data_IF_357830009001
#
_entry.id   IF_357830009001
#
_cell.length_a   1.000
_cell.length_b   1.000
_cell.length_c   1.000
_cell.angle_alpha   90.00
_cell.angle_beta   90.00
_cell.angle_gamma   90.00
#
_symmetry.space_group_name_H-M   'P 1'
#
loop_
_entity.id
_entity.type
_entity.pdbx_description
1 polymer ?
#
# COMPACT_ATOMS: atom_id res chain seq x y z
N UNK A 1 -40.11 -53.86 -51.59
CA UNK A 1 -39.18 -53.30 -52.89
C UNK A 1 -38.74 -51.54 -52.38
N UNK A 2 -37.57 -51.49 -52.71
CA UNK A 2 -37.03 -50.30 -52.02
C UNK A 2 -36.87 -49.09 -52.37
N UNK A 3 -35.88 -48.03 -51.76
CA UNK A 3 -35.05 -46.98 -51.62
C UNK A 3 -35.84 -45.84 -52.11
N UNK A 4 -35.98 -44.56 -52.18
CA UNK A 4 -34.87 -43.47 -51.16
C UNK A 4 -35.36 -42.13 -51.04
N UNK A 5 -35.28 -40.89 -50.52
CA UNK A 5 -35.31 -39.57 -50.93
C UNK A 5 -35.65 -38.71 -49.84
N UNK A 6 -35.04 -38.38 -48.98
CA UNK A 6 -34.78 -37.50 -48.02
C UNK A 6 -33.52 -36.38 -48.45
N UNK A 7 -34.72 -35.02 -48.25
CA UNK A 7 -33.98 -33.85 -48.58
C UNK A 7 -34.34 -33.19 -47.42
N UNK A 8 -33.19 -32.57 -46.40
CA UNK A 8 -33.43 -31.21 -45.86
C UNK A 8 -33.18 -30.23 -46.32
N UNK A 9 -33.51 -28.92 -46.06
CA UNK A 9 -31.82 -28.08 -45.88
C UNK A 9 -32.72 -27.25 -44.40
N UNK A 10 -31.10 -27.78 -43.43
CA UNK A 10 -30.51 -26.51 -42.41
C UNK A 10 -31.95 -25.65 -41.75
N UNK A 11 -31.45 -26.09 -40.28
CA UNK A 11 -30.43 -25.60 -39.58
C UNK A 11 -29.90 -24.19 -39.69
N UNK A 12 -30.93 -23.31 -39.18
CA UNK A 12 -30.20 -22.23 -38.23
C UNK A 12 -31.10 -21.56 -36.98
N UNK A 13 -30.52 -22.14 -35.72
CA UNK A 13 -29.98 -21.27 -34.49
C UNK A 13 -29.86 -22.34 -33.47
N UNK A 14 -28.09 -22.27 -33.64
CA UNK A 14 -27.64 -22.86 -32.28
C UNK A 14 -26.60 -21.89 -32.14
N UNK A 15 -26.30 -20.31 -32.17
CA UNK A 15 -25.51 -19.57 -31.87
C UNK A 15 -25.87 -18.13 -30.70
N UNK A 16 -27.35 -18.05 -30.39
CA UNK A 16 -27.42 -17.15 -29.65
C UNK A 16 -27.51 -17.60 -28.21
N UNK A 17 -27.13 -19.07 -27.92
CA UNK A 17 -26.97 -19.37 -26.13
C UNK A 17 -25.61 -19.88 -25.78
N UNK A 18 -24.54 -19.39 -26.99
CA UNK A 18 -23.11 -19.90 -26.69
C UNK A 18 -22.59 -18.73 -25.83
N UNK A 19 -23.55 -17.52 -26.00
CA UNK A 19 -22.91 -16.24 -25.96
C UNK A 19 -23.47 -15.97 -24.50
N UNK A 20 -23.93 -16.79 -24.09
CA UNK A 20 -24.73 -16.18 -22.82
C UNK A 20 -24.00 -16.62 -21.60
N UNK A 21 -22.94 -17.82 -21.72
CA UNK A 21 -22.63 -18.72 -20.76
C UNK A 21 -20.57 -18.06 -20.01
N UNK A 22 -20.85 -17.00 -20.56
CA UNK A 22 -19.39 -16.69 -20.50
C UNK A 22 -19.28 -15.01 -19.76
N UNK A 23 -19.47 -15.03 -18.42
CA UNK A 23 -19.11 -14.18 -17.23
C UNK A 23 -19.71 -14.06 -15.94
N UNK A 24 -20.06 -15.60 -15.62
CA UNK A 24 -19.83 -16.18 -14.04
C UNK A 24 -18.86 -16.81 -13.84
N UNK A 25 -17.53 -16.50 -13.87
CA UNK A 25 -16.05 -16.85 -13.32
C UNK A 25 -16.88 -16.04 -12.08
N UNK A 26 -16.89 -16.61 -10.83
CA UNK A 26 -16.26 -15.23 -9.38
C UNK A 26 -14.46 -14.94 -10.17
N UNK A 27 -14.44 -13.71 -10.56
CA UNK A 27 -12.95 -13.48 -9.94
C UNK A 27 -12.76 -14.04 -8.36
N UNK A 28 -11.92 -15.47 -8.50
CA UNK A 28 -11.09 -15.33 -6.66
C UNK A 28 -10.37 -13.48 -6.92
N UNK A 29 -10.32 -13.00 -5.63
CA UNK A 29 -9.50 -12.74 -5.63
C UNK A 29 -8.22 -13.08 -5.44
N UNK A 30 -7.33 -12.24 -6.02
CA UNK A 30 -5.84 -12.97 -5.82
C UNK A 30 -5.00 -12.17 -4.89
N UNK A 31 -4.92 -13.62 -3.90
CA UNK A 31 -3.92 -13.36 -3.21
C UNK A 31 -3.00 -12.15 -3.25
N UNK A 32 -2.72 -11.05 -2.05
CA UNK A 32 -1.60 -10.58 -2.41
C UNK A 32 -0.07 -11.26 -1.93
N UNK A 33 1.01 -10.73 -2.74
CA UNK A 33 2.09 -11.43 -2.34
C UNK A 33 2.78 -11.26 -1.60
N UNK A 34 2.85 -10.79 -0.27
CA UNK A 34 2.97 -10.95 0.85
C UNK A 34 2.65 -11.95 2.07
N UNK A 35 1.47 -12.41 1.24
CA UNK A 35 0.93 -13.77 1.82
C UNK A 35 1.44 -14.78 1.46
N UNK A 36 2.77 -14.93 0.31
CA UNK A 36 3.34 -15.91 0.31
C UNK A 36 4.32 -15.83 0.12
N UNK A 37 4.68 -14.68 0.66
CA UNK A 37 6.38 -14.25 0.85
C UNK A 37 7.10 -15.42 1.01
N UNK A 38 6.36 -15.98 2.94
CA UNK A 38 7.21 -16.70 3.00
C UNK A 38 6.14 -18.32 3.04
N UNK A 39 7.21 -19.44 2.83
CA UNK A 39 6.61 -20.63 2.99
C UNK A 39 6.04 -21.51 3.91
N UNK A 40 5.15 -22.22 3.99
CA UNK A 40 4.46 -22.93 4.48
C UNK A 40 3.19 -21.74 5.10
N UNK A 41 2.59 -23.10 6.06
CA UNK A 41 1.38 -22.50 6.29
C UNK A 41 1.89 -21.67 8.11
N UNK A 42 0.74 -20.82 8.05
CA UNK A 42 0.74 -20.03 9.98
C UNK A 42 0.88 -21.10 10.81
N UNK A 43 1.91 -20.73 12.31
CA UNK A 43 1.30 -21.90 13.37
C UNK A 43 0.43 -21.77 14.17
N UNK A 44 -0.66 -22.88 14.43
CA UNK A 44 -1.72 -23.13 14.85
C UNK A 44 -1.85 -21.84 16.46
N UNK A 45 -0.34 -22.10 16.77
CA UNK A 45 -0.46 -21.22 17.99
C UNK A 45 0.05 -19.85 18.54
N UNK A 46 0.25 -19.26 16.79
CA UNK A 46 0.95 -18.18 16.51
C UNK A 46 -0.68 -17.03 17.19
N UNK A 47 -0.37 -15.61 17.48
CA UNK A 47 -0.94 -14.95 17.54
C UNK A 47 -1.78 -14.30 16.62
N UNK A 48 -1.19 -14.24 15.38
CA UNK A 48 -2.34 -14.28 14.42
C UNK A 48 -2.94 -14.96 13.81
N UNK A 49 -3.05 -15.93 14.17
CA UNK A 49 -3.58 -17.54 14.15
C UNK A 49 -4.98 -17.32 14.67
N UNK A 50 -4.26 -17.26 16.21
CA UNK A 50 -5.45 -17.18 17.44
C UNK A 50 -6.43 -15.65 16.98
N UNK A 51 -5.95 -14.56 16.70
CA UNK A 51 -6.76 -13.69 16.68
C UNK A 51 -8.02 -13.68 15.47
N UNK A 52 -7.44 -14.63 14.94
CA UNK A 52 -7.94 -14.96 12.96
C UNK A 52 -9.27 -15.92 13.51
N UNK A 53 -8.62 -16.70 13.89
CA UNK A 53 -10.33 -18.10 15.00
C UNK A 53 -10.91 -17.18 15.65
N UNK A 54 -10.45 -16.27 16.56
CA UNK A 54 -11.58 -16.04 17.35
C UNK A 54 -12.29 -14.39 16.70
N UNK A 55 -11.99 -14.20 15.29
CA UNK A 55 -12.79 -12.89 14.77
C UNK A 55 -13.41 -13.25 14.11
N UNK A 56 -14.81 -13.25 13.92
CA UNK A 56 -15.86 -13.83 13.32
C UNK A 56 -15.57 -13.00 11.50
N UNK A 57 -15.84 -13.54 10.72
CA UNK A 57 -15.30 -13.40 9.59
C UNK A 57 -14.03 -13.07 8.55
N UNK A 58 -13.07 -13.34 9.85
CA UNK A 58 -11.82 -13.44 9.12
C UNK A 58 -11.26 -15.33 9.15
N UNK A 59 -10.22 -14.96 8.13
CA UNK A 59 -9.88 -16.72 7.42
C UNK A 59 -8.32 -16.44 7.27
N UNK A 60 -7.67 -17.39 7.69
CA UNK A 60 -6.54 -17.45 7.24
C UNK A 60 -6.49 -18.26 6.01
N UNK A 61 -5.35 -17.79 4.80
CA UNK A 61 -4.72 -17.19 3.93
C UNK A 61 -3.27 -17.48 4.06
N UNK A 62 -3.18 -18.95 3.62
CA UNK A 62 -1.36 -18.65 3.14
C UNK A 62 -0.42 -18.05 5.26
N UNK A 63 0.40 -16.90 4.95
CA UNK A 63 0.74 -15.98 6.27
C UNK A 63 -0.61 -15.42 6.36
N UNK A 64 -1.57 -14.66 5.95
CA UNK A 64 -2.09 -13.78 5.61
C UNK A 64 -3.68 -14.26 7.04
N UNK A 65 -3.64 -13.43 7.55
CA UNK A 65 -5.35 -13.52 8.34
C UNK A 65 -6.26 -12.19 7.31
N UNK A 66 -7.14 -12.64 6.94
CA UNK A 66 -8.33 -11.80 5.39
C UNK A 66 -9.51 -12.06 6.03
N UNK A 67 -10.14 -10.63 5.52
CA UNK A 67 -11.80 -10.71 5.43
C UNK A 67 -12.42 -11.31 4.10
N UNK A 68 -12.99 -11.06 4.35
CA UNK A 68 -14.09 -11.91 3.26
C UNK A 68 -14.11 -10.88 1.49
N UNK A 69 -13.55 -9.77 1.73
CA UNK A 69 -13.10 -8.87 0.66
C UNK A 69 -11.59 -8.75 0.43
N UNK A 70 -10.74 -9.76 0.98
CA UNK A 70 -9.66 -9.89 1.11
C UNK A 70 -8.49 -8.75 1.44
N UNK A 71 -9.31 -8.18 2.01
CA UNK A 71 -8.10 -7.16 3.18
C UNK A 71 -7.73 -7.83 4.45
N UNK A 72 -6.36 -7.42 4.25
CA UNK A 72 -5.21 -8.00 5.43
C UNK A 72 -5.39 -6.93 6.66
N UNK A 73 -6.59 -8.48 7.51
CA UNK A 73 -6.32 -8.06 8.88
C UNK A 73 -5.26 -8.42 9.94
N UNK A 74 -4.47 -9.50 9.48
CA UNK A 74 -3.27 -9.92 10.29
C UNK A 74 -2.05 -10.39 8.76
N UNK A 75 -0.82 -10.82 9.49
CA UNK A 75 -0.18 -11.14 9.09
C UNK A 75 1.27 -12.07 9.81
N UNK A 76 1.07 -13.02 9.41
CA UNK A 76 2.38 -13.94 10.22
C UNK A 76 3.37 -14.15 9.23
N UNK A 77 5.09 -13.45 9.25
CA UNK A 77 5.94 -13.95 8.98
C UNK A 77 7.07 -14.03 9.95
N UNK A 78 6.54 -14.95 10.95
CA UNK A 78 7.58 -15.30 12.17
C UNK A 78 8.42 -16.42 11.30
N UNK A 79 9.59 -16.68 11.61
CA UNK A 79 10.68 -17.70 11.29
C UNK A 79 10.51 -17.90 9.62
N UNK A 80 11.00 -16.61 9.14
CA UNK A 80 11.12 -16.53 7.69
C UNK A 80 12.62 -16.67 7.17
N UNK A 81 13.52 -16.00 8.04
CA UNK A 81 14.78 -15.94 7.85
C UNK A 81 14.69 -14.71 7.03
N UNK A 82 14.03 -13.89 7.73
CA UNK A 82 14.06 -12.42 7.17
C UNK A 82 15.26 -11.33 7.29
N UNK A 83 15.29 -10.51 7.06
CA UNK A 83 16.48 -9.17 6.94
C UNK A 83 15.76 -8.15 7.14
N UNK A 84 14.62 -8.08 5.96
CA UNK A 84 13.74 -7.26 6.02
C UNK A 84 12.47 -7.35 5.71
N UNK A 85 11.22 -6.80 6.40
CA UNK A 85 10.20 -7.13 5.73
C UNK A 85 9.84 -7.20 4.10
N UNK A 86 11.01 -6.95 3.44
CA UNK A 86 10.28 -6.99 1.59
C UNK A 86 9.58 -5.56 1.29
N UNK A 87 9.76 -5.59 -0.31
CA UNK A 87 8.93 -4.49 -0.96
C UNK A 87 7.06 -4.53 -0.62
N UNK A 88 7.04 -6.34 -0.89
CA UNK A 88 5.32 -6.31 -0.91
C UNK A 88 4.33 -6.16 0.61
N UNK A 89 5.99 -5.72 1.66
CA UNK A 89 4.94 -5.62 3.07
C UNK A 89 4.14 -4.32 2.96
N UNK A 90 3.96 -3.42 2.43
CA UNK A 90 3.15 -2.09 2.50
C UNK A 90 1.60 -2.36 1.61
N UNK A 91 1.61 -4.10 1.16
CA UNK A 91 0.29 -4.72 0.89
C UNK A 91 -0.58 -4.57 2.34
N UNK A 92 -0.14 -4.82 3.35
CA UNK A 92 -0.29 -5.00 4.61
C UNK A 92 -0.44 -3.83 5.73
N UNK A 93 -0.67 -2.80 5.07
CA UNK A 93 -0.77 -1.78 6.06
C UNK A 93 -2.10 -1.39 6.74
N UNK A 94 -3.31 -2.35 6.47
CA UNK A 94 -4.22 -2.38 6.82
C UNK A 94 -4.47 -3.51 7.99
N UNK A 95 -3.40 -4.20 8.45
CA UNK A 95 -3.35 -5.18 9.35
C UNK A 95 -3.46 -4.67 10.91
N UNK A 96 -3.70 -5.38 11.47
CA UNK A 96 -4.16 -4.75 13.13
C UNK A 96 -3.05 -5.59 14.15
N UNK A 97 -2.65 -6.83 13.20
CA UNK A 97 -2.02 -7.70 14.18
C UNK A 97 -0.60 -8.33 12.96
N UNK A 98 0.63 -8.47 13.45
CA UNK A 98 1.83 -8.47 12.61
C UNK A 98 2.74 -9.24 13.33
N UNK A 99 3.63 -10.53 13.42
CA UNK A 99 4.05 -11.47 13.85
C UNK A 99 5.16 -11.19 12.81
N UNK A 100 6.89 -11.15 13.75
CA UNK A 100 8.16 -10.60 12.58
C UNK A 100 9.07 -11.72 13.52
N UNK A 101 8.42 -12.45 14.45
CA UNK A 101 9.40 -12.39 15.68
C UNK A 101 10.54 -14.31 15.16
N UNK A 102 11.23 -14.32 15.65
CA UNK A 102 12.33 -15.46 15.18
C UNK A 102 13.05 -15.09 13.70
N UNK A 103 13.08 -13.94 13.45
CA UNK A 103 13.56 -13.59 12.34
C UNK A 103 14.67 -12.71 12.48
N UNK A 104 15.66 -12.29 11.61
CA UNK A 104 16.92 -11.53 11.80
C UNK A 104 17.20 -10.27 11.27
N UNK A 105 15.89 -9.65 11.43
CA UNK A 105 15.66 -8.11 11.24
C UNK A 105 16.58 -7.16 11.44
N UNK A 106 17.48 -6.43 10.74
CA UNK A 106 18.32 -5.09 10.93
C UNK A 106 17.86 -3.78 10.52
N UNK A 107 18.20 -3.14 11.91
CA UNK A 107 18.08 -1.18 11.31
C UNK A 107 16.91 -0.79 12.20
N UNK A 108 16.49 0.52 11.88
CA UNK A 108 15.42 0.68 12.59
C UNK A 108 13.82 0.75 11.31
N UNK A 109 13.26 0.32 11.78
CA UNK A 109 12.20 -0.21 10.99
C UNK A 109 10.70 0.80 11.00
N UNK A 110 10.81 2.01 11.44
CA UNK A 110 10.25 3.25 12.04
C UNK A 110 8.86 3.20 10.43
N UNK A 111 10.69 3.33 9.36
CA UNK A 111 9.92 3.86 8.19
C UNK A 111 8.67 3.11 7.52
N UNK A 112 9.34 1.67 7.78
CA UNK A 112 8.73 0.46 6.76
C UNK A 112 7.47 0.00 7.46
N UNK A 113 7.06 0.67 8.55
CA UNK A 113 5.72 0.55 9.01
C UNK A 113 4.79 1.83 9.02
N UNK A 114 5.27 2.72 8.08
CA UNK A 114 4.24 4.23 7.33
C UNK A 114 2.91 3.74 6.87
N UNK A 115 2.10 3.97 7.00
CA UNK A 115 0.91 3.79 7.15
C UNK A 115 0.23 2.61 7.25
N UNK A 116 0.80 2.08 8.28
CA UNK A 116 0.14 0.94 9.17
C UNK A 116 -0.64 1.52 10.34
N UNK A 117 -1.60 2.84 9.98
CA UNK A 117 -2.17 3.40 11.15
C UNK A 117 -3.11 2.72 11.85
N UNK A 118 -3.34 1.32 11.74
CA UNK A 118 -4.39 0.47 12.54
C UNK A 118 -3.57 -0.41 13.32
N UNK A 119 -2.09 -0.23 13.16
CA UNK A 119 -1.14 -1.62 13.90
C UNK A 119 -1.89 -1.98 15.30
N UNK A 120 -2.21 -2.28 16.14
CA UNK A 120 -2.41 -2.56 17.47
C UNK A 120 -1.40 -3.99 18.22
N UNK A 121 -1.21 -4.56 17.44
CA UNK A 121 -0.09 -5.66 18.10
C UNK A 121 0.76 -6.00 16.98
N UNK A 122 1.70 -5.70 17.16
CA UNK A 122 3.46 -6.13 16.79
C UNK A 122 4.42 -6.75 17.40
N UNK A 123 4.53 -8.28 16.85
CA UNK A 123 5.65 -8.75 17.46
C UNK A 123 6.86 -8.94 16.74
N UNK A 124 8.16 -9.32 17.70
CA UNK A 124 9.11 -8.30 16.81
C UNK A 124 10.24 -9.21 17.28
N UNK A 125 11.53 -9.63 16.99
CA UNK A 125 12.51 -10.53 17.72
C UNK A 125 12.95 -9.32 18.65
N UNK A 126 13.55 -10.15 19.88
CA UNK A 126 13.88 -9.31 21.06
C UNK A 126 15.40 -7.93 21.06
N UNK A 127 15.79 -8.26 19.66
CA UNK A 127 16.96 -7.47 19.45
C UNK A 127 16.11 -5.90 17.89
N UNK A 128 15.10 -6.15 18.01
CA UNK A 128 14.55 -5.47 17.29
C UNK A 128 13.51 -4.57 18.10
N UNK A 129 14.21 -2.87 18.42
CA UNK A 129 12.95 -2.05 18.84
C UNK A 129 11.53 -1.82 18.24
N UNK A 130 10.84 -1.51 19.12
CA UNK A 130 9.21 -1.11 18.49
C UNK A 130 9.17 0.49 17.39
N UNK A 131 8.60 -0.20 16.34
CA UNK A 131 8.84 0.99 15.29
C UNK A 131 8.65 2.52 16.15
N UNK A 132 8.84 3.71 16.13
CA UNK A 132 8.55 5.01 16.53
C UNK A 132 8.97 4.75 17.94
N UNK A 133 9.44 3.87 18.46
CA UNK A 133 10.30 3.70 20.20
C UNK A 133 8.82 3.50 21.10
N UNK A 134 9.27 3.49 22.33
CA UNK A 134 8.52 2.85 23.36
C UNK A 134 7.40 3.46 23.49
N UNK A 135 7.55 5.12 23.11
CA UNK A 135 6.82 6.13 23.44
C UNK A 135 5.46 6.24 22.38
N UNK A 136 5.54 5.35 21.22
CA UNK A 136 4.36 5.28 19.97
C UNK A 136 3.60 3.69 20.55
N UNK A 137 4.10 3.83 21.84
CA UNK A 137 3.08 2.44 21.98
C UNK A 137 2.56 2.50 23.47
N UNK A 138 1.68 2.12 23.91
CA UNK A 138 1.08 2.44 25.17
C UNK A 138 1.39 0.75 26.39
N UNK A 139 1.69 0.10 25.95
CA UNK A 139 2.51 -1.23 26.09
C UNK A 139 3.66 -1.93 25.38
N UNK A 140 4.67 -2.13 25.87
CA UNK A 140 5.69 -2.82 25.50
C UNK A 140 6.05 -4.01 26.50
N UNK A 141 5.92 -5.19 25.44
CA UNK A 141 6.49 -6.22 26.82
C UNK A 141 7.49 -7.33 26.19
N UNK A 142 8.55 -7.09 26.72
CA UNK A 142 9.34 -8.35 26.44
C UNK A 142 9.75 -9.52 27.18
N UNK A 143 9.78 -10.46 25.94
CA UNK A 143 10.36 -11.99 26.38
C UNK A 143 11.51 -12.15 26.53
N UNK A 144 11.81 -13.64 26.57
CA UNK A 144 12.90 -14.04 25.77
C UNK A 144 13.70 -13.94 24.41
N UNK A 145 12.66 -14.58 23.91
CA UNK A 145 13.25 -14.17 22.00
C UNK A 145 12.47 -13.10 21.16
N UNK A 146 11.26 -12.61 22.12
CA UNK A 146 10.51 -11.27 21.19
C UNK A 146 10.39 -10.41 22.23
N UNK A 147 9.70 -9.11 21.49
CA UNK A 147 8.86 -8.46 22.45
C UNK A 147 7.51 -8.05 21.54
N UNK A 148 6.60 -7.87 22.61
CA UNK A 148 5.68 -6.86 21.79
C UNK A 148 5.01 -5.62 22.30
N UNK A 149 4.91 -5.13 21.31
CA UNK A 149 4.12 -3.48 20.93
C UNK A 149 3.14 -3.65 20.94
N UNK A 150 1.79 -3.38 21.92
CA UNK A 150 0.64 -3.37 21.66
C UNK A 150 0.01 -1.44 21.65
N UNK A 151 -1.22 -1.88 21.71
CA UNK A 151 -1.82 -0.11 21.33
C UNK A 151 -1.21 0.96 20.90
N UNK A 152 -1.19 0.98 19.18
CA UNK A 152 -0.23 1.99 18.93
C UNK A 152 -0.96 3.35 19.49
N UNK A 153 -0.58 4.75 19.60
CA UNK A 153 -0.65 5.95 20.31
C UNK A 153 -0.86 7.04 18.62
N UNK A 154 -1.44 7.51 18.75
CA UNK A 154 -2.08 8.36 17.88
C UNK A 154 -0.92 9.83 18.38
N UNK A 155 -0.28 9.72 17.54
CA UNK A 155 1.03 11.30 17.69
C UNK A 155 0.15 12.86 17.71
N UNK A 156 -1.01 12.35 16.82
CA UNK A 156 -1.86 13.89 16.76
C UNK A 156 -2.45 14.07 18.43
N UNK A 157 -2.96 13.05 18.96
CA UNK A 157 -3.54 13.14 20.48
C UNK A 157 -2.72 13.54 21.27
N UNK A 158 -1.12 13.13 21.35
CA UNK A 158 -0.78 13.45 22.21
C UNK A 158 0.03 14.79 23.14
N UNK A 159 -0.16 15.95 21.77
CA UNK A 159 0.30 17.21 22.00
C UNK A 159 -0.68 18.37 21.85
N UNK A 160 -1.07 19.21 23.21
CA UNK A 160 -1.68 20.35 23.44
C UNK A 160 -0.63 21.74 22.69
N UNK A 161 -0.22 21.25 21.54
CA UNK A 161 0.95 22.09 20.97
C UNK A 161 0.47 22.70 19.76
N UNK A 162 0.30 23.29 19.23
CA UNK A 162 -0.99 24.38 18.48
C UNK A 162 0.09 24.02 17.04
N UNK A 163 1.05 23.55 16.73
CA UNK A 163 2.48 24.05 16.10
C UNK A 163 2.77 22.78 15.42
N UNK A 164 2.33 21.25 15.49
CA UNK A 164 2.55 20.59 14.67
C UNK A 164 2.81 20.38 13.47
N UNK A 165 1.52 21.16 12.41
CA UNK A 165 0.68 21.21 10.84
C UNK A 165 0.94 22.82 11.15
N UNK A 166 0.99 22.95 9.76
CA UNK A 166 0.85 24.58 9.28
C UNK A 166 -0.80 25.24 9.41
N UNK A 167 -0.87 26.17 9.59
CA UNK A 167 -2.16 26.61 9.57
C UNK A 167 -3.32 26.31 8.59
N UNK A 168 -3.41 25.65 7.68
CA UNK A 168 -4.04 24.90 6.74
C UNK A 168 -3.78 23.50 6.79
N UNK A 169 -3.01 22.90 6.87
CA UNK A 169 -2.69 21.28 7.70
C UNK A 169 -3.55 20.97 8.63
N UNK A 170 -4.19 19.82 8.93
CA UNK A 170 -4.61 19.22 9.68
C UNK A 170 -3.84 18.01 10.13
N UNK A 171 -3.10 17.54 11.74
CA UNK A 171 -2.41 16.30 12.12
C UNK A 171 -3.58 14.72 11.62
N UNK A 172 -2.85 14.15 10.77
CA UNK A 172 -2.80 12.77 10.92
C UNK A 172 -1.95 11.76 10.88
N UNK A 173 -2.65 10.84 11.42
CA UNK A 173 -1.54 9.28 12.13
C UNK A 173 -1.12 9.09 10.46
N UNK A 174 0.38 8.58 10.73
CA UNK A 174 1.32 7.73 9.68
C UNK A 174 1.57 6.46 9.51
N UNK A 175 1.30 5.72 10.73
CA UNK A 175 2.08 4.71 11.58
C UNK A 175 2.99 5.04 12.95
N UNK A 176 3.26 3.63 13.61
CA UNK A 176 3.76 3.95 15.03
C UNK A 176 4.67 4.98 14.79
N UNK A 177 4.84 6.19 15.68
CA UNK A 177 5.13 6.88 15.92
C UNK A 177 5.51 8.26 15.25
N UNK A 178 4.93 7.77 13.67
CA UNK A 178 4.60 8.58 13.01
C UNK A 178 3.32 9.55 12.51
N UNK A 179 3.52 11.27 11.79
CA UNK A 179 2.57 11.39 11.99
C UNK A 179 2.79 12.26 10.39
N UNK A 180 1.70 13.12 9.76
CA UNK A 180 1.36 13.67 8.73
C UNK A 180 0.79 14.82 8.62
N UNK A 181 0.71 15.96 8.00
CA UNK A 181 -0.01 17.15 7.44
C UNK A 181 -0.60 16.92 6.16
N UNK A 182 -2.28 17.00 6.40
CA UNK A 182 -3.54 16.47 5.26
C UNK A 182 -3.54 18.29 5.05
N UNK A 183 -3.51 18.69 4.13
CA UNK A 183 -3.71 20.03 3.53
C UNK A 183 -5.54 20.20 3.48
N UNK A 184 -6.19 20.76 3.51
CA UNK A 184 -7.34 21.63 3.85
C UNK A 184 -7.42 21.39 2.14
N UNK A 185 -9.11 21.56 2.31
CA UNK A 185 -9.53 21.27 0.81
C UNK A 185 -9.21 22.58 0.07
N UNK A 186 -8.40 22.60 -1.28
CA UNK A 186 -7.69 23.62 -2.52
C UNK A 186 -6.82 24.50 -1.58
N UNK A 187 -6.11 23.56 -0.80
CA UNK A 187 -4.50 23.88 -0.22
C UNK A 187 -3.58 22.51 -0.45
N UNK A 188 -2.49 22.85 -1.18
CA UNK A 188 -1.36 22.06 -1.68
C UNK A 188 -0.25 22.36 -1.26
N UNK A 189 0.63 21.51 -1.60
CA UNK A 189 2.62 21.72 -0.98
C UNK A 189 2.92 21.52 0.07
N UNK A 190 4.24 21.67 0.67
CA UNK A 190 5.08 21.35 2.08
C UNK A 190 4.63 21.99 3.13
N UNK A 191 3.99 22.98 2.87
CA UNK A 191 3.04 23.82 3.96
C UNK A 191 1.59 24.14 3.77
N UNK A 192 1.12 23.68 2.83
CA UNK A 192 -0.66 23.81 2.85
C UNK A 192 -0.76 25.48 2.31
N UNK A 193 0.57 26.27 2.18
CA UNK A 193 0.04 27.55 1.80
C UNK A 193 0.08 28.05 0.40
N UNK A 194 -0.34 26.93 -0.87
CA UNK A 194 -0.30 27.42 -2.12
C UNK A 194 -2.07 26.52 -2.54
N UNK A 195 -3.08 28.04 -2.96
CA UNK A 195 -4.21 28.04 -3.12
C UNK A 195 -4.26 27.51 -4.71
N UNK A 196 -5.74 26.50 -4.78
CA UNK A 196 -5.64 26.80 -6.10
C UNK A 196 -5.26 25.30 -6.85
N UNK A 197 -5.43 25.41 -8.56
CA UNK A 197 -4.21 24.73 -9.49
C UNK A 197 -2.95 25.05 -9.98
N UNK A 198 -1.71 24.31 -10.10
CA UNK A 198 -0.62 25.19 -10.63
C UNK A 198 -0.82 25.09 -12.26
N UNK A 199 -0.99 26.01 -12.69
CA UNK A 199 -1.21 26.04 -14.34
C UNK A 199 -0.21 25.34 -15.40
N UNK A 200 -0.14 23.94 -15.52
CA UNK A 200 0.93 23.51 -16.42
C UNK A 200 0.89 24.07 -17.52
N UNK A 201 0.32 24.56 -18.34
CA UNK A 201 -0.24 25.27 -19.83
C UNK A 201 0.70 26.84 -19.81
N UNK A 202 0.44 27.70 -18.68
CA UNK A 202 1.10 28.92 -18.46
C UNK A 202 2.13 28.75 -18.06
N UNK A 203 2.99 27.46 -17.19
CA UNK A 203 4.53 27.09 -17.06
C UNK A 203 4.93 26.57 -18.34
N UNK A 204 4.47 25.75 -18.95
CA UNK A 204 5.43 25.58 -19.80
C UNK A 204 5.25 26.56 -21.20
N UNK A 205 3.97 26.99 -21.64
CA UNK A 205 3.57 27.70 -22.42
C UNK A 205 4.89 29.27 -22.16
N UNK A 206 4.95 29.76 -21.15
CA UNK A 206 5.92 30.38 -21.19
C UNK A 206 7.40 30.18 -20.96
N UNK A 207 7.87 28.52 -20.72
CA UNK A 207 9.28 28.46 -20.95
C UNK A 207 9.58 27.64 -22.02
N UNK A 208 8.54 27.08 -23.13
CA UNK A 208 8.50 27.07 -24.03
C UNK A 208 8.32 28.03 -25.06
N UNK A 209 7.78 29.41 -25.17
CA UNK A 209 7.68 30.48 -26.04
C UNK A 209 9.46 31.07 -25.87
N UNK A 210 9.72 31.32 -24.36
CA UNK A 210 10.92 32.02 -24.25
C UNK A 210 12.12 31.20 -25.09
N UNK A 211 12.27 29.79 -24.48
CA UNK A 211 13.24 29.11 -25.23
C UNK A 211 13.09 28.69 -26.92
N UNK A 212 11.82 29.10 -27.53
CA UNK A 212 12.07 29.50 -29.21
C UNK A 212 12.18 30.14 -29.24
N UNK A 213 11.67 31.53 -28.76
CA UNK A 213 12.62 32.67 -28.99
C UNK A 213 14.08 33.36 -29.12
N UNK A 214 14.50 32.40 -28.18
CA UNK A 214 15.94 32.37 -28.03
C UNK A 214 16.65 31.58 -28.80
N UNK A 215 16.00 30.46 -28.97
CA UNK A 215 16.44 29.57 -29.99
C UNK A 215 16.76 30.24 -31.39
N UNK A 216 15.48 30.95 -32.07
CA UNK A 216 15.65 31.54 -33.17
C UNK A 216 16.27 33.10 -33.70
N UNK A 217 16.62 33.95 -31.99
CA UNK A 217 17.31 34.60 -31.71
C UNK A 217 18.70 34.06 -32.37
N UNK A 218 19.26 33.01 -31.63
CA UNK A 218 20.73 32.75 -31.50
C UNK A 218 21.08 31.98 -32.90
N UNK A 219 19.79 31.21 -33.40
CA UNK A 219 19.61 30.79 -34.78
C UNK A 219 19.95 31.88 -36.21
N UNK A 220 19.29 33.16 -35.81
CA UNK A 220 19.30 34.10 -36.68
C UNK A 220 20.72 35.31 -36.67
N UNK A 221 21.26 35.11 -35.61
CA UNK A 221 22.22 35.74 -35.44
C UNK A 221 23.85 34.82 -35.49
N UNK A 222 23.82 33.91 -35.24
CA UNK A 222 24.66 32.67 -35.41
C UNK A 222 25.11 32.45 -37.19
N UNK A 223 23.48 32.27 -37.69
CA UNK A 223 23.74 32.07 -39.14
C UNK A 223 24.10 33.24 -40.25
N UNK A 224 23.65 34.30 -39.26
CA UNK A 224 24.03 36.07 -40.13
C UNK A 224 25.84 35.80 -40.04
N UNK A 225 26.18 35.53 -38.89
CA UNK A 225 27.92 35.47 -38.79
C UNK A 225 28.54 34.63 -39.71
N UNK A 226 27.95 33.42 -39.95
CA UNK A 226 28.29 32.29 -41.12
C UNK A 226 28.34 33.08 -42.42
N UNK A 227 27.56 34.10 -43.30
CA UNK A 227 27.54 34.30 -44.09
C UNK A 227 28.40 35.47 -44.64
N UNK A 228 28.49 36.40 -43.28
CA UNK A 228 29.33 37.43 -43.71
C UNK A 228 30.91 37.56 -43.51
N UNK A 229 31.48 35.86 -43.14
CA UNK A 229 32.79 35.47 -43.34
C UNK A 229 33.18 34.46 -45.07
#
# INVERSE_FOLDING_TARGET
MARCGLDSPLSVVPWAAALLLVLSVERALALPEICIQCPGSVQNLSEVALYCNQTPGLMMHARCCLNWKGTIMGLDLQNCSLKDPGPYFPQAHTAIIIDLQANSLQGDLANTFRGFTQLQTLILPQDVNCPGGINAWDTVTFYINSQTCQEQRNLCNSTGDPEMCPENGSCAPDGPGLFQCVCAEGFHGYKCMRQGSFSLLMFFGILGSTTLSISTLLWGTQRRKAKAS
#
